data_IF_200939917728
#
_entry.id   IF_200939917728
#
_cell.length_a   1.000
_cell.length_b   1.000
_cell.length_c   1.000
_cell.angle_alpha   90.00
_cell.angle_beta   90.00
_cell.angle_gamma   90.00
#
_symmetry.space_group_name_H-M   'P 1'
#
loop_
_entity.id
_entity.type
_entity.pdbx_description
1 polymer ?
#
# COMPACT_ATOMS: atom_id res chain seq x y z
N UNK A 1 -11.77 -21.93 27.55
CA UNK A 1 -11.24 -21.12 26.74
C UNK A 1 -11.86 -19.81 26.24
N UNK A 2 -10.65 -19.07 26.30
CA UNK A 2 -10.95 -17.59 26.23
C UNK A 2 -11.33 -17.75 24.66
N UNK A 3 -12.74 -16.95 24.13
CA UNK A 3 -12.89 -16.42 22.80
C UNK A 3 -12.01 -15.77 22.25
N UNK A 4 -10.85 -16.13 21.18
CA UNK A 4 -10.24 -15.15 20.23
C UNK A 4 -11.10 -14.40 19.19
N UNK A 5 -11.35 -13.44 19.80
CA UNK A 5 -12.24 -12.85 18.45
C UNK A 5 -11.33 -12.25 17.83
N UNK A 6 -11.66 -13.10 16.16
CA UNK A 6 -11.05 -12.74 15.15
C UNK A 6 -11.85 -11.63 14.65
N UNK A 7 -10.78 -10.76 14.14
CA UNK A 7 -10.44 -9.19 13.62
C UNK A 7 -11.18 -9.38 12.15
N UNK A 8 -12.02 -9.31 11.27
CA UNK A 8 -12.42 -9.15 10.15
C UNK A 8 -11.66 -7.83 9.51
N UNK A 9 -10.68 -7.70 9.03
CA UNK A 9 -10.34 -7.17 8.32
C UNK A 9 -10.64 -7.13 6.85
N UNK A 10 -11.26 -6.01 6.20
CA UNK A 10 -11.23 -6.29 4.56
C UNK A 10 -9.60 -5.77 3.98
N UNK A 11 -9.38 -6.20 3.10
CA UNK A 11 -7.95 -5.49 2.24
C UNK A 11 -8.25 -5.17 0.67
N UNK A 12 -8.08 -3.83 0.24
CA UNK A 12 -8.53 -2.91 -1.16
C UNK A 12 -7.42 -2.28 -1.41
N UNK A 13 -7.32 -2.35 -2.93
CA UNK A 13 -6.05 -1.44 -2.94
C UNK A 13 -6.54 -1.43 -4.27
N UNK A 14 -5.70 -0.04 -4.97
CA UNK A 14 -6.27 0.56 -6.42
C UNK A 14 -7.71 0.06 -6.79
N UNK A 15 -8.34 1.14 -5.95
CA UNK A 15 -9.79 1.35 -6.01
C UNK A 15 -9.69 2.61 -7.34
N UNK A 16 -9.34 3.52 -7.28
CA UNK A 16 -9.60 4.30 -8.31
C UNK A 16 -10.75 5.01 -8.01
N UNK A 17 -11.03 5.59 -7.11
CA UNK A 17 -12.84 5.72 -7.37
C UNK A 17 -13.18 7.33 -7.94
N UNK A 18 -12.47 8.00 -8.15
CA UNK A 18 -12.16 8.91 -9.44
C UNK A 18 -13.01 8.73 -10.68
N UNK A 19 -12.66 7.17 -11.57
CA UNK A 19 -12.92 6.41 -12.34
C UNK A 19 -14.09 5.89 -12.25
N UNK A 20 -15.11 6.16 -11.01
CA UNK A 20 -15.72 5.52 -10.56
C UNK A 20 -17.52 6.43 -10.50
N UNK A 21 -18.45 5.85 -11.33
CA UNK A 21 -19.40 7.02 -10.66
C UNK A 21 -19.84 6.82 -9.50
N UNK A 22 -20.62 8.01 -9.06
CA UNK A 22 -21.62 8.47 -7.69
C UNK A 22 -22.21 6.53 -7.06
N UNK A 23 -22.99 6.55 -7.98
CA UNK A 23 -24.45 5.58 -8.27
C UNK A 23 -23.63 4.23 -7.77
N UNK A 24 -21.90 4.18 -8.71
CA UNK A 24 -21.15 2.53 -8.43
C UNK A 24 -20.50 2.62 -7.23
N UNK A 25 -20.02 3.81 -7.01
CA UNK A 25 -19.34 3.93 -5.59
C UNK A 25 -20.36 3.69 -4.48
N UNK A 26 -21.91 4.20 -4.30
CA UNK A 26 -22.64 3.91 -3.49
C UNK A 26 -23.21 2.16 -3.38
N UNK A 27 -23.16 1.72 -4.64
CA UNK A 27 -22.97 -0.12 -4.39
C UNK A 27 -22.08 -0.40 -4.19
N UNK A 28 -20.95 -0.13 -3.97
CA UNK A 28 -19.90 -0.86 -3.99
C UNK A 28 -19.59 -0.93 -2.68
N UNK A 29 -19.71 0.51 -1.53
CA UNK A 29 -19.81 0.68 -0.16
C UNK A 29 -20.56 -0.26 0.27
N UNK A 30 -22.27 -0.65 -0.11
CA UNK A 30 -22.95 -1.30 0.35
C UNK A 30 -22.50 -2.64 0.52
N UNK A 31 -21.71 -3.01 -0.80
CA UNK A 31 -20.90 -4.94 -1.28
C UNK A 31 -20.74 -4.84 0.38
N UNK A 32 -19.44 -3.42 0.56
CA UNK A 32 -18.48 -3.64 1.95
C UNK A 32 -19.06 -3.64 3.10
N UNK A 33 -20.35 -3.27 3.60
CA UNK A 33 -20.73 -3.37 4.69
C UNK A 33 -21.73 -4.77 4.89
N UNK A 34 -22.02 -5.62 3.33
CA UNK A 34 -22.75 -6.57 3.60
C UNK A 34 -21.53 -7.57 4.06
N UNK A 35 -20.56 -7.21 4.30
CA UNK A 35 -19.24 -8.27 4.59
C UNK A 35 -19.04 -8.37 5.77
N UNK A 36 -19.46 -7.17 6.58
CA UNK A 36 -19.87 -7.44 8.38
C UNK A 36 -18.23 -7.12 8.60
N UNK A 37 -16.92 -6.11 7.84
CA UNK A 37 -16.11 -5.86 8.21
C UNK A 37 -15.84 -4.80 10.15
N UNK A 38 -14.75 -5.45 10.73
CA UNK A 38 -14.61 -4.62 11.56
C UNK A 38 -13.79 -3.60 11.57
N UNK A 39 -12.73 -3.53 10.23
CA UNK A 39 -11.68 -2.77 9.96
C UNK A 39 -11.44 -2.44 8.16
N UNK A 40 -11.31 -1.77 7.65
CA UNK A 40 -10.42 -1.59 6.32
C UNK A 40 -8.77 -1.32 6.32
N UNK A 41 -8.38 -2.10 5.42
CA UNK A 41 -6.83 -1.96 4.98
C UNK A 41 -7.19 -1.18 3.76
N UNK A 42 -6.80 -0.40 3.07
CA UNK A 42 -6.91 0.47 1.70
C UNK A 42 -5.51 0.77 1.32
N UNK A 43 -4.89 0.63 0.15
CA UNK A 43 -3.34 -0.01 -0.38
C UNK A 43 -2.78 0.72 -1.35
N UNK A 44 -3.96 2.21 -1.15
CA UNK A 44 -3.43 2.84 -1.54
C UNK A 44 -4.27 3.51 -3.29
N UNK A 45 -3.71 4.20 -4.51
CA UNK A 45 -4.59 4.73 -5.45
C UNK A 45 -5.93 4.81 -5.43
N UNK A 46 -6.35 5.32 -4.56
CA UNK A 46 -7.43 5.83 -4.14
C UNK A 46 -8.32 7.00 -5.13
N UNK A 47 -7.95 7.84 -5.65
CA UNK A 47 -8.20 9.19 -6.75
C UNK A 47 -7.00 9.70 -7.20
N UNK A 48 -6.88 10.82 -6.85
CA UNK A 48 -6.14 11.84 -7.53
C UNK A 48 -5.69 13.00 -6.52
N UNK A 49 -5.21 13.50 -6.50
CA UNK A 49 -4.46 14.65 -5.32
C UNK A 49 -5.36 15.85 -5.29
N UNK A 50 -6.85 15.85 -6.03
CA UNK A 50 -7.48 17.07 -6.27
C UNK A 50 -8.92 16.21 -5.78
N UNK A 51 -8.98 15.05 -5.57
CA UNK A 51 -10.24 14.16 -4.77
C UNK A 51 -9.72 13.51 -3.81
N UNK A 52 -8.61 12.59 -3.40
CA UNK A 52 -8.15 11.86 -2.13
C UNK A 52 -8.32 11.91 -1.38
N UNK A 53 -8.63 13.27 -0.76
CA UNK A 53 -9.47 13.60 0.62
C UNK A 53 -10.42 13.14 0.16
N UNK A 54 -11.35 13.87 -0.58
CA UNK A 54 -13.20 13.75 -0.69
C UNK A 54 -13.51 12.51 -0.53
N UNK A 55 -12.71 11.76 -1.25
CA UNK A 55 -13.06 10.24 -1.48
C UNK A 55 -12.82 9.26 -0.57
N UNK A 56 -11.50 9.63 0.29
CA UNK A 56 -11.33 9.44 2.15
C UNK A 56 -12.60 9.27 2.98
N UNK A 57 -13.36 10.74 2.78
CA UNK A 57 -13.75 11.20 3.50
C UNK A 57 -15.76 10.46 3.30
N UNK A 58 -15.76 10.37 2.07
CA UNK A 58 -16.84 9.66 1.05
C UNK A 58 -16.76 8.60 1.78
N UNK A 59 -15.76 7.74 1.69
CA UNK A 59 -15.49 5.98 2.26
C UNK A 59 -16.22 6.14 3.56
N UNK A 60 -15.03 7.03 4.71
CA UNK A 60 -15.27 6.95 5.77
C UNK A 60 -16.89 6.89 6.33
N UNK A 61 -17.55 8.25 5.86
CA UNK A 61 -19.03 8.37 6.10
C UNK A 61 -19.73 7.20 5.44
N UNK A 62 -19.29 6.57 4.30
CA UNK A 62 -20.15 5.27 3.73
C UNK A 62 -20.44 4.18 5.01
N UNK A 63 -19.35 3.94 5.25
CA UNK A 63 -18.30 2.37 6.57
C UNK A 63 -18.92 2.76 7.89
N UNK A 64 -18.07 3.63 8.35
CA UNK A 64 -18.04 4.30 10.01
C UNK A 64 -17.69 3.36 10.62
N UNK A 65 -16.79 2.44 10.22
CA UNK A 65 -15.71 1.48 10.79
C UNK A 65 -13.96 2.25 10.70
N UNK A 66 -12.98 1.80 11.07
CA UNK A 66 -11.35 2.58 11.66
C UNK A 66 -10.96 1.84 9.79
N UNK A 67 -10.01 2.54 9.31
CA UNK A 67 -9.27 2.69 7.99
C UNK A 67 -8.38 2.95 8.48
N UNK A 68 -7.56 1.76 7.84
CA UNK A 68 -6.04 2.10 7.75
C UNK A 68 -5.67 2.19 6.67
N UNK A 69 -4.67 3.18 6.27
CA UNK A 69 -4.38 3.22 4.82
C UNK A 69 -3.21 3.68 4.16
N UNK A 70 -3.11 3.87 3.27
CA UNK A 70 -1.66 4.16 2.73
C UNK A 70 -1.88 4.96 1.30
N UNK A 71 -0.77 5.86 0.69
CA UNK A 71 -1.21 6.28 -0.97
C UNK A 71 -0.57 5.39 -1.84
N UNK A 72 -0.88 5.69 -2.86
CA UNK A 72 -0.50 5.00 -4.41
C UNK A 72 0.11 6.16 -5.24
N UNK A 73 0.46 6.64 -5.86
CA UNK A 73 1.17 6.86 -7.29
C UNK A 73 0.19 8.13 -7.56
N UNK A 74 -1.24 6.65 -8.08
CA UNK A 74 -1.95 8.15 -8.63
C UNK A 74 -2.84 9.16 -8.00
N UNK A 75 -2.40 8.62 -6.45
CA UNK A 75 -3.26 9.45 -5.40
C UNK A 75 -2.19 10.91 -5.30
N UNK A 76 -1.29 11.31 -5.67
CA UNK A 76 -0.24 12.39 -5.99
C UNK A 76 -0.69 13.16 -7.56
N UNK A 77 -1.47 12.04 -8.39
CA UNK A 77 -1.14 12.91 -9.70
C UNK A 77 -2.15 14.61 -9.37
N UNK A 78 -1.38 15.30 -10.47
CA UNK A 78 -1.62 16.85 -10.55
C UNK A 78 -1.48 17.20 -9.47
N UNK A 79 -0.77 16.94 -8.46
CA UNK A 79 -0.57 17.48 -7.29
C UNK A 79 1.11 17.41 -7.16
N UNK A 80 1.61 17.65 -5.69
CA UNK A 80 3.03 17.02 -5.17
C UNK A 80 3.08 15.83 -3.57
N UNK A 81 3.65 15.59 -3.65
CA UNK A 81 4.34 14.15 -2.46
C UNK A 81 4.02 14.65 -1.54
N UNK A 82 4.79 16.45 -1.07
CA UNK A 82 4.93 16.73 -0.04
C UNK A 82 2.92 17.19 0.35
N UNK A 83 2.55 17.97 -0.93
CA UNK A 83 1.22 18.45 -0.23
C UNK A 83 0.48 17.70 -0.28
N UNK A 84 -0.04 16.41 -1.07
CA UNK A 84 -0.97 15.29 -0.81
C UNK A 84 -0.61 14.93 0.88
N UNK A 85 0.66 14.53 1.06
CA UNK A 85 0.92 13.59 2.43
C UNK A 85 0.05 15.05 3.87
N UNK A 86 0.26 16.37 3.04
CA UNK A 86 0.06 17.23 4.47
C UNK A 86 -1.31 17.36 4.20
N UNK A 87 -1.91 17.45 3.55
CA UNK A 87 -3.49 17.33 3.00
C UNK A 87 -3.87 15.94 3.97
N UNK A 88 -3.92 14.84 3.58
CA UNK A 88 -4.18 13.77 4.27
C UNK A 88 -3.68 13.71 5.28
N UNK A 89 -2.91 13.76 5.85
CA UNK A 89 -2.51 14.15 7.37
C UNK A 89 -3.49 14.73 8.17
N UNK A 90 -3.58 16.27 7.76
CA UNK A 90 -4.77 16.59 8.15
C UNK A 90 -6.19 16.25 8.71
N UNK A 91 -6.54 15.79 7.30
CA UNK A 91 -7.95 15.16 7.05
C UNK A 91 -8.11 13.65 8.06
N UNK A 92 -6.91 13.31 8.27
CA UNK A 92 -6.67 11.77 9.41
C UNK A 92 -6.40 12.26 10.94
N UNK A 93 -6.25 13.64 10.97
CA UNK A 93 -6.07 13.86 12.30
C UNK A 93 -7.33 14.40 13.21
N UNK A 94 -8.55 14.61 12.22
CA UNK A 94 -9.60 15.39 12.48
C UNK A 94 -10.61 14.34 12.47
N UNK A 95 -10.30 12.88 11.78
CA UNK A 95 -11.28 12.07 11.82
C UNK A 95 -11.51 11.03 12.55
N UNK A 96 -12.55 10.67 13.11
CA UNK A 96 -12.81 9.23 14.38
C UNK A 96 -12.16 7.78 13.75
N UNK A 97 -12.16 8.11 12.08
CA UNK A 97 -12.05 6.36 11.78
C UNK A 97 -10.83 6.25 10.39
N UNK A 98 -10.14 7.47 10.03
CA UNK A 98 -9.42 7.24 8.92
C UNK A 98 -7.84 7.32 10.34
N UNK A 99 -7.03 6.92 9.58
CA UNK A 99 -5.55 6.39 10.25
C UNK A 99 -4.85 6.00 8.44
N UNK A 100 -3.98 7.30 8.62
CA UNK A 100 -3.13 7.42 7.25
C UNK A 100 -1.37 6.63 8.12
N UNK A 101 -1.33 5.45 7.41
CA UNK A 101 -0.64 4.70 8.35
C UNK A 101 1.24 5.09 8.97
N UNK A 102 1.36 5.99 7.52
CA UNK A 102 2.63 6.44 8.15
C UNK A 102 2.69 7.95 8.97
N UNK A 103 1.67 8.36 9.39
CA UNK A 103 1.35 9.31 10.39
C UNK A 103 0.77 8.42 12.05
N UNK A 104 0.98 7.50 11.80
CA UNK A 104 0.17 6.21 13.18
C UNK A 104 0.79 5.25 14.12
N UNK A 105 2.07 4.98 13.05
CA UNK A 105 3.13 4.05 13.63
C UNK A 105 2.75 2.41 13.78
N UNK A 106 2.97 2.05 14.54
CA UNK A 106 2.71 0.81 14.85
C UNK A 106 0.87 0.54 15.72
N UNK A 107 0.32 -0.11 14.96
CA UNK A 107 -1.84 0.06 15.11
C UNK A 107 -1.16 -1.43 15.47
N UNK A 108 -2.01 -1.90 17.18
CA UNK A 108 -2.00 -3.18 17.13
C UNK A 108 -3.72 -3.51 17.02
N UNK A 109 -3.66 -4.53 15.83
CA UNK A 109 -5.28 -4.83 15.64
C UNK A 109 -6.16 -5.78 16.21
N UNK A 110 -4.66 -6.77 17.16
CA UNK A 110 -5.36 -7.68 18.23
C UNK A 110 -4.13 -7.89 18.89
N UNK A 111 -4.23 -8.99 19.69
CA UNK A 111 -3.33 -9.76 20.91
C UNK A 111 -1.84 -9.74 20.33
N UNK A 112 -1.86 -10.56 19.09
CA UNK A 112 -0.88 -11.16 18.52
C UNK A 112 -0.33 -10.08 17.71
N UNK A 113 -1.24 -9.93 16.55
CA UNK A 113 -1.33 -8.75 15.07
C UNK A 113 -0.97 -7.16 15.40
N UNK A 114 -0.01 -6.91 15.00
CA UNK A 114 -0.34 -5.40 14.47
C UNK A 114 0.41 -5.29 13.01
N UNK A 115 0.07 -3.89 12.65
CA UNK A 115 -0.15 -3.10 11.44
C UNK A 115 0.72 -2.11 11.78
N UNK A 116 1.54 -2.44 10.60
CA UNK A 116 2.34 -1.07 9.95
C UNK A 116 2.59 -0.44 8.42
N UNK A 117 2.53 0.65 8.16
CA UNK A 117 2.01 0.64 6.57
C UNK A 117 3.04 1.88 5.90
N UNK A 118 3.62 2.45 4.81
CA UNK A 118 3.86 3.06 4.51
C UNK A 118 3.58 3.27 2.61
N UNK A 119 3.10 4.43 2.13
CA UNK A 119 3.41 4.76 0.92
C UNK A 119 3.90 3.87 0.00
N UNK A 120 5.13 3.91 -0.01
CA UNK A 120 6.40 2.99 -0.52
C UNK A 120 6.72 4.11 -2.02
N UNK A 121 7.14 3.41 -2.53
CA UNK A 121 7.41 3.47 -4.28
C UNK A 121 8.46 3.15 -5.02
N UNK A 122 8.29 2.60 -5.93
CA UNK A 122 8.73 2.08 -7.18
C UNK A 122 10.23 2.79 -6.73
N UNK A 123 11.51 1.75 -6.80
CA UNK A 123 12.74 2.80 -6.36
C UNK A 123 13.86 2.68 -7.42
N UNK A 124 13.45 1.96 -8.64
CA UNK A 124 14.30 1.92 -9.80
C UNK A 124 15.54 1.02 -9.89
N UNK A 125 15.82 0.03 -8.50
CA UNK A 125 16.65 -0.94 -8.14
C UNK A 125 16.68 -2.22 -9.06
N UNK A 126 15.34 -2.48 -9.25
CA UNK A 126 15.10 -3.90 -9.67
C UNK A 126 14.67 -3.84 -11.00
N UNK A 127 15.50 -5.10 -11.71
CA UNK A 127 15.83 -4.86 -13.50
C UNK A 127 16.59 -3.30 -13.93
N UNK A 128 16.05 -3.31 -15.13
CA UNK A 128 17.46 -2.36 -15.69
C UNK A 128 16.86 -0.59 -15.73
N UNK A 129 16.83 0.25 -15.33
CA UNK A 129 16.41 1.55 -15.23
C UNK A 129 16.55 2.22 -16.73
N UNK A 130 18.05 2.18 -16.48
CA UNK A 130 18.41 2.97 -17.55
C UNK A 130 18.52 2.26 -18.98
N UNK A 131 18.23 1.13 -19.59
CA UNK A 131 18.10 1.16 -20.37
C UNK A 131 16.94 0.89 -20.90
N UNK A 132 15.62 1.08 -19.68
CA UNK A 132 14.35 0.92 -19.81
C UNK A 132 14.06 1.90 -20.69
N UNK A 133 12.59 1.83 -21.76
CA UNK A 133 12.34 2.58 -22.35
C UNK A 133 10.34 3.25 -22.03
N UNK A 134 10.21 2.85 -20.66
CA UNK A 134 9.17 2.76 -20.10
C UNK A 134 9.10 3.95 -19.11
N UNK A 135 8.16 4.70 -19.23
CA UNK A 135 7.68 6.03 -18.92
C UNK A 135 6.31 6.06 -18.40
N UNK A 136 5.99 5.62 -16.94
CA UNK A 136 5.23 6.35 -16.42
C UNK A 136 4.31 7.15 -16.30
N UNK A 137 3.14 7.72 -16.16
CA UNK A 137 2.37 9.22 -15.87
C UNK A 137 2.99 9.66 -14.47
N UNK A 138 3.43 9.40 -13.94
CA UNK A 138 4.34 9.61 -12.32
C UNK A 138 4.99 10.35 -12.91
N UNK A 139 5.96 10.65 -13.77
CA UNK A 139 7.10 11.40 -14.29
C UNK A 139 6.67 12.56 -15.08
N UNK A 140 5.81 12.69 -15.43
CA UNK A 140 5.23 13.72 -15.86
C UNK A 140 3.61 14.57 -14.98
N UNK A 141 2.91 13.93 -14.11
CA UNK A 141 1.82 14.40 -13.37
C UNK A 141 2.26 14.47 -12.22
N UNK A 142 3.39 14.27 -11.59
CA UNK A 142 4.24 14.42 -10.22
C UNK A 142 5.19 15.39 -9.51
N UNK A 143 4.80 16.47 -9.22
CA UNK A 143 5.34 17.77 -9.18
C UNK A 143 7.27 17.67 -8.95
N UNK A 144 6.96 16.70 -8.33
CA UNK A 144 8.51 16.35 -7.37
C UNK A 144 9.02 15.10 -8.79
N UNK A 145 8.67 14.92 -9.87
CA UNK A 145 9.57 14.26 -10.41
C UNK A 145 9.11 14.40 -11.82
N UNK A 146 8.63 15.26 -12.23
CA UNK A 146 8.12 15.94 -13.62
C UNK A 146 8.95 17.19 -13.98
N UNK A 147 9.70 16.57 -15.31
CA UNK A 147 11.15 17.03 -16.06
C UNK A 147 12.04 16.40 -15.54
N UNK A 148 12.39 16.07 -14.55
CA UNK A 148 13.53 15.43 -13.89
C UNK A 148 14.24 14.75 -15.87
N UNK A 149 15.70 15.03 -15.41
CA UNK A 149 16.38 13.93 -16.47
C UNK A 149 16.50 12.69 -15.64
N UNK A 150 16.92 11.65 -16.80
CA UNK A 150 17.23 9.83 -16.07
C UNK A 150 18.17 9.79 -14.99
N UNK A 151 19.13 10.27 -14.65
CA UNK A 151 19.90 10.73 -13.46
C UNK A 151 19.49 10.71 -12.68
N UNK A 152 18.51 12.10 -12.50
CA UNK A 152 18.13 12.73 -11.13
C UNK A 152 16.82 12.13 -10.81
N UNK A 153 16.36 11.49 -12.00
CA UNK A 153 14.83 10.65 -11.40
C UNK A 153 15.21 9.64 -10.83
N UNK A 154 16.42 8.86 -11.64
CA UNK A 154 16.70 7.82 -10.75
C UNK A 154 17.33 7.88 -9.03
N UNK A 155 18.22 8.98 -8.95
CA UNK A 155 18.41 9.17 -7.53
C UNK A 155 16.82 9.84 -6.48
N UNK A 156 15.71 10.69 -7.42
CA UNK A 156 14.67 10.98 -6.51
C UNK A 156 13.97 9.47 -6.22
N UNK A 157 13.52 8.64 -7.49
CA UNK A 157 13.34 7.44 -6.70
C UNK A 157 14.09 6.21 -5.96
N UNK A 158 15.22 6.02 -5.88
CA UNK A 158 16.26 5.86 -4.67
C UNK A 158 16.04 6.24 -3.17
N UNK A 159 15.74 7.62 -3.03
CA UNK A 159 15.78 8.26 -2.61
C UNK A 159 13.90 7.89 -1.34
N UNK A 160 13.10 8.02 -2.21
CA UNK A 160 11.72 7.33 -1.75
C UNK A 160 11.53 6.44 -1.82
N UNK A 161 12.56 5.45 -2.01
CA UNK A 161 12.74 4.03 -1.70
C UNK A 161 13.36 3.76 -0.59
N UNK A 162 14.68 4.44 -0.14
CA UNK A 162 15.13 4.43 0.80
C UNK A 162 14.33 4.58 2.29
N UNK A 163 13.56 6.20 2.07
CA UNK A 163 12.64 7.08 2.79
C UNK A 163 11.43 5.54 3.43
N UNK A 164 11.10 4.93 2.78
CA UNK A 164 10.24 3.92 2.85
C UNK A 164 11.07 2.49 3.61
N UNK A 165 11.89 2.35 3.11
CA UNK A 165 12.77 0.91 3.71
C UNK A 165 12.88 1.23 5.54
N UNK A 166 13.59 2.71 5.44
CA UNK A 166 14.30 3.32 6.79
C UNK A 166 12.89 3.25 7.95
N UNK A 167 11.70 3.88 7.40
CA UNK A 167 10.65 3.83 8.15
C UNK A 167 9.45 2.39 8.19
N UNK A 168 9.75 1.73 7.21
CA UNK A 168 8.90 0.16 7.52
C UNK A 168 10.09 -0.65 8.29
N UNK A 169 11.58 -0.14 8.47
CA UNK A 169 12.13 -0.99 8.71
C UNK A 169 12.23 -1.07 10.16
N UNK A 170 12.07 0.64 10.79
CA UNK A 170 11.74 0.70 12.33
C UNK A 170 10.33 0.19 12.86
N UNK A 171 9.44 0.20 11.77
CA UNK A 171 8.25 0.13 12.41
C UNK A 171 8.18 -1.84 12.55
N UNK A 172 8.38 -2.16 11.79
CA UNK A 172 8.72 -3.46 11.71
C UNK A 172 9.13 -4.16 12.84
N UNK A 173 10.45 -3.75 13.02
CA UNK A 173 11.15 -4.66 14.30
C UNK A 173 10.38 -3.72 15.61
N UNK A 174 9.89 -2.95 15.51
CA UNK A 174 9.47 -2.15 16.63
C UNK A 174 7.79 -3.13 17.05
N UNK A 175 7.07 -3.81 15.98
CA UNK A 175 5.43 -4.16 16.02
C UNK A 175 6.44 -5.94 15.73
N UNK A 176 7.11 -6.02 15.78
CA UNK A 176 7.62 -8.00 16.14
C UNK A 176 8.33 -8.05 17.39
N UNK A 177 8.49 -6.66 17.98
CA UNK A 177 9.29 -7.35 19.62
C UNK A 177 7.77 -6.82 20.52
N UNK A 178 6.64 -6.84 19.63
CA UNK A 178 5.77 -6.80 20.83
C UNK A 178 4.33 -7.88 20.30
N UNK A 179 4.55 -7.87 18.94
CA UNK A 179 3.29 -9.19 18.36
C UNK A 179 4.14 -10.40 17.44
N UNK A 180 3.84 -11.28 17.24
CA UNK A 180 3.95 -12.52 16.84
C UNK A 180 3.87 -12.20 15.11
N UNK A 181 2.60 -11.51 15.26
CA UNK A 181 2.13 -11.35 13.49
C UNK A 181 2.18 -9.73 12.99
N UNK A 182 2.79 -9.82 11.86
CA UNK A 182 2.80 -8.34 11.44
C UNK A 182 1.92 -8.26 10.17
N UNK A 183 1.43 -7.22 9.91
CA UNK A 183 0.53 -6.99 8.62
C UNK A 183 0.91 -5.84 8.28
N UNK A 184 2.01 -5.62 6.79
CA UNK A 184 2.25 -4.60 6.25
C UNK A 184 1.75 -4.58 4.98
N UNK A 185 1.20 -3.05 5.49
CA UNK A 185 0.13 -2.41 4.17
C UNK A 185 1.53 -1.35 3.12
N UNK A 186 1.82 -1.75 2.22
CA UNK A 186 2.30 -0.80 0.85
C UNK A 186 1.44 -0.96 0.05
N UNK A 187 2.08 0.37 -1.28
CA UNK A 187 1.09 0.19 -2.71
C UNK A 187 1.98 -0.39 -3.16
N UNK A 188 3.51 -0.19 -3.12
CA UNK A 188 4.24 -0.85 -4.39
C UNK A 188 4.89 -2.13 -3.88
N UNK A 189 4.74 -3.10 -4.76
CA UNK A 189 5.23 -4.47 -4.24
C UNK A 189 6.85 -4.44 -4.20
N UNK A 190 6.98 -5.02 -2.63
CA UNK A 190 8.45 -4.71 -2.50
C UNK A 190 9.82 -6.28 -2.92
N UNK A 191 9.09 -7.03 -3.86
CA UNK A 191 10.23 -8.18 -4.70
C UNK A 191 9.89 -7.89 -5.62
N UNK A 192 10.64 -9.35 -6.17
CA UNK A 192 10.58 -9.21 -8.15
C UNK A 192 9.29 -10.29 -8.25
N UNK A 193 9.49 -11.27 -7.39
CA UNK A 193 8.83 -12.41 -7.19
C UNK A 193 7.68 -11.82 -6.74
N UNK A 194 6.85 -10.72 -6.10
CA UNK A 194 5.50 -10.47 -5.68
C UNK A 194 5.25 -9.28 -6.91
N UNK A 195 6.23 -8.83 -8.28
CA UNK A 195 5.72 -7.93 -8.93
C UNK A 195 4.95 -8.19 -10.22
N UNK A 196 3.49 -8.38 -9.94
CA UNK A 196 2.86 -9.06 -11.24
C UNK A 196 2.17 -8.36 -11.90
N UNK A 197 2.46 -8.30 -13.29
CA UNK A 197 2.24 -7.73 -14.13
C UNK A 197 1.18 -8.76 -15.55
N UNK A 198 0.06 -7.82 -16.29
CA UNK A 198 -0.33 -8.83 -17.26
C UNK A 198 -0.46 -10.45 -16.93
N UNK A 199 -0.81 -10.99 -15.68
CA UNK A 199 -0.72 -12.52 -15.65
C UNK A 199 0.85 -12.88 -15.36
N UNK A 200 2.03 -12.34 -15.21
CA UNK A 200 2.90 -12.93 -14.66
C UNK A 200 4.55 -11.91 -14.18
N UNK A 201 5.27 -12.52 -13.82
CA UNK A 201 6.11 -11.52 -12.92
C UNK A 201 6.66 -10.27 -14.12
N UNK A 202 6.74 -9.15 -13.85
CA UNK A 202 7.47 -7.85 -14.21
C UNK A 202 8.69 -8.23 -15.14
N UNK A 203 8.76 -7.63 -16.05
CA UNK A 203 10.63 -8.07 -16.98
C UNK A 203 11.02 -6.72 -16.41
N UNK A 204 12.69 -7.29 -16.73
CA UNK A 204 13.96 -5.99 -16.28
C UNK A 204 13.40 -4.63 -16.93
N UNK A 205 12.63 -4.55 -17.65
CA UNK A 205 11.81 -3.33 -18.24
C UNK A 205 10.93 -2.42 -17.48
N UNK A 206 10.04 -3.41 -16.65
CA UNK A 206 8.99 -2.50 -16.07
C UNK A 206 9.32 -2.50 -14.47
N UNK A 207 9.86 -3.74 -14.03
CA UNK A 207 10.05 -3.70 -12.50
C UNK A 207 10.84 -3.14 -12.17
N UNK A 208 11.75 -1.73 -12.62
CA UNK A 208 12.94 0.12 -12.60
C UNK A 208 11.51 0.43 -11.26
N UNK A 209 10.12 -0.03 -11.85
CA UNK A 209 8.89 1.12 -12.22
C UNK A 209 7.92 0.50 -11.31
N UNK A 210 8.50 -0.38 -11.30
CA UNK A 210 6.49 -1.13 -10.54
C UNK A 210 7.35 -2.18 -8.79
N UNK A 211 8.52 -1.89 -8.60
CA UNK A 211 8.94 -2.64 -7.45
C UNK A 211 10.08 -1.64 -6.35
N UNK A 212 9.97 -2.04 -4.98
CA UNK A 212 10.79 -0.95 -4.34
C UNK A 212 11.83 -2.42 -3.42
N UNK A 213 13.16 -2.52 -4.29
CA UNK A 213 14.06 -3.34 -3.77
C UNK A 213 14.18 -3.01 -2.07
N UNK A 214 14.72 -1.69 -1.40
CA UNK A 214 15.20 -1.16 -0.98
C UNK A 214 13.75 -1.53 0.54
N UNK A 215 12.90 -1.69 0.33
CA UNK A 215 11.86 -2.44 1.18
C UNK A 215 12.14 -3.78 1.40
N UNK A 216 12.00 -4.62 0.13
CA UNK A 216 12.52 -5.68 0.04
C UNK A 216 13.83 -5.91 1.21
N UNK A 217 14.97 -5.91 0.56
CA UNK A 217 15.88 -6.08 1.44
C UNK A 217 16.02 -6.04 3.08
N UNK A 218 15.55 -4.56 3.30
CA UNK A 218 14.94 -4.35 4.82
C UNK A 218 14.11 -5.58 4.91
N UNK A 219 12.79 -5.41 4.72
CA UNK A 219 12.11 -6.66 5.41
C UNK A 219 12.52 -7.81 5.13
N UNK A 220 13.21 -8.30 4.56
CA UNK A 220 14.15 -9.73 4.95
C UNK A 220 14.63 -9.89 5.57
N UNK A 221 15.60 -8.81 5.32
CA UNK A 221 16.55 -8.98 7.05
C UNK A 221 16.18 -8.99 8.40
N UNK A 222 15.09 -8.30 8.62
CA UNK A 222 14.31 -7.76 10.57
C UNK A 222 13.61 -9.77 9.99
N UNK A 223 12.89 -10.08 8.98
CA UNK A 223 12.35 -11.13 9.61
C UNK A 223 13.42 -12.29 9.69
N UNK A 224 14.07 -12.70 8.62
CA UNK A 224 15.34 -13.64 8.88
C UNK A 224 15.47 -13.42 10.61
N UNK A 225 15.94 -12.64 11.43
CA UNK A 225 15.98 -12.85 13.11
C UNK A 225 14.81 -12.98 13.72
N UNK A 226 13.45 -12.86 12.87
CA UNK A 226 12.39 -13.44 13.80
C UNK A 226 11.82 -14.64 13.41
N UNK A 227 12.06 -16.00 13.08
CA UNK A 227 11.67 -17.09 12.62
C UNK A 227 10.81 -17.66 13.13
N UNK A 228 10.18 -17.12 14.46
CA UNK A 228 9.13 -17.55 15.21
C UNK A 228 7.78 -16.48 14.52
N UNK A 229 8.25 -15.36 14.10
CA UNK A 229 7.20 -14.67 13.88
C UNK A 229 6.62 -14.35 12.12
N UNK A 230 5.94 -14.21 12.04
CA UNK A 230 4.69 -14.22 10.56
C UNK A 230 5.01 -13.02 9.76
N UNK A 231 4.97 -12.31 8.84
CA UNK A 231 4.92 -11.03 7.98
C UNK A 231 3.99 -11.56 7.18
N UNK A 232 2.69 -10.66 6.66
CA UNK A 232 2.34 -11.06 5.64
C UNK A 232 2.47 -9.18 4.92
N UNK A 233 2.60 -8.81 3.37
CA UNK A 233 2.89 -8.29 2.94
C UNK A 233 1.63 -8.16 2.14
N UNK A 234 0.90 -6.48 2.15
CA UNK A 234 -0.79 -6.57 1.37
C UNK A 234 -0.07 -5.14 0.61
N UNK A 235 -0.09 -5.37 -1.12
CA UNK A 235 0.34 -4.47 -2.09
C UNK A 235 -0.36 -4.49 -3.26
N UNK A 236 -0.15 -3.33 -4.05
CA UNK A 236 -1.09 -3.12 -5.54
C UNK A 236 -0.03 -2.93 -6.74
N UNK A 237 -0.68 -1.52 -6.92
CA UNK A 237 0.12 -1.02 -7.87
C UNK A 237 0.13 -1.45 -9.64
N UNK A 238 0.37 -2.84 -9.18
CA UNK A 238 0.87 -3.35 -11.01
C UNK A 238 -0.47 -4.12 -11.56
N UNK A 239 -1.79 -3.79 -10.76
CA UNK A 239 -3.09 -4.09 -10.88
C UNK A 239 -3.32 -5.46 -11.93
N UNK A 240 -2.53 -6.71 -11.18
CA UNK A 240 -2.48 -8.41 -11.46
C UNK A 240 -2.44 -9.04 -10.29
N UNK A 241 -3.13 -9.52 -9.67
CA UNK A 241 -3.01 -10.54 -8.75
C UNK A 241 -1.98 -11.30 -8.41
N UNK A 242 -1.17 -11.83 -7.46
CA UNK A 242 -0.14 -12.44 -7.05
C UNK A 242 -0.01 -12.96 -5.47
N UNK A 243 1.05 -14.15 -5.50
CA UNK A 243 1.16 -14.27 -4.40
C UNK A 243 2.80 -14.50 -4.47
N UNK A 244 3.17 -14.32 -3.51
CA UNK A 244 4.81 -14.88 -2.93
C UNK A 244 4.78 -15.02 -1.58
N UNK A 245 5.68 -16.38 -1.69
CA UNK A 245 6.55 -17.20 -0.02
C UNK A 245 7.75 -16.61 -0.41
N UNK A 246 8.57 -15.54 -0.09
CA UNK A 246 9.78 -14.93 -0.38
C UNK A 246 10.50 -15.53 0.94
N UNK A 247 10.05 -15.76 2.33
CA UNK A 247 10.87 -16.58 3.26
C UNK A 247 9.83 -17.42 3.67
N UNK A 248 10.33 -18.40 4.39
CA UNK A 248 9.17 -19.35 5.34
C UNK A 248 8.20 -18.59 6.06
N UNK A 249 8.18 -17.50 6.50
CA UNK A 249 8.01 -16.54 7.41
C UNK A 249 7.60 -15.31 6.74
N UNK A 250 7.95 -14.99 5.49
CA UNK A 250 7.51 -13.44 4.68
C UNK A 250 6.75 -14.10 3.54
N UNK A 251 5.42 -13.72 3.40
CA UNK A 251 4.09 -13.66 2.75
C UNK A 251 3.98 -12.72 1.95
N UNK A 252 3.75 -12.39 0.88
CA UNK A 252 3.45 -10.82 -0.16
C UNK A 252 1.98 -11.55 -0.87
N UNK A 253 1.35 -10.13 -1.07
CA UNK A 253 -0.26 -10.74 -1.57
C UNK A 253 -0.05 -9.53 -2.62
N UNK A 254 -0.36 -9.43 -3.99
CA UNK A 254 -0.61 -8.10 -4.95
C UNK A 254 -1.59 -8.17 -5.01
N UNK A 255 -2.72 -7.37 -4.68
CA UNK A 255 -4.10 -7.39 -5.75
C UNK A 255 -4.31 -7.22 -7.14
N UNK A 256 -5.29 -7.12 -7.34
CA UNK A 256 -5.49 -6.42 -8.70
C UNK A 256 -6.47 -5.64 -9.04
N UNK A 257 -6.44 -4.56 -10.21
CA UNK A 257 -7.47 -3.96 -10.18
C UNK A 257 -8.23 -3.61 -11.62
N UNK A 258 -9.26 -3.10 -12.03
CA UNK A 258 -9.51 -2.73 -13.39
C UNK A 258 -10.20 -1.19 -13.16
N UNK A 259 -10.11 -0.56 -14.08
CA UNK A 259 -10.54 0.89 -13.66
C UNK A 259 -12.13 0.87 -13.73
N UNK A 260 -12.57 1.77 -12.70
CA UNK A 260 -14.07 1.70 -12.89
C UNK A 260 -14.67 0.18 -12.28
N UNK A 261 -14.28 -0.30 -11.46
CA UNK A 261 -14.69 -1.84 -11.06
C UNK A 261 -13.85 -1.72 -9.68
N UNK A 262 -14.09 -1.10 -8.78
CA UNK A 262 -13.50 -1.35 -7.17
C UNK A 262 -13.84 -2.46 -6.81
N UNK A 263 -12.96 -3.27 -6.17
CA UNK A 263 -13.08 -4.43 -5.37
C UNK A 263 -12.60 -4.75 -4.18
N UNK A 264 -13.08 -5.83 -3.57
CA UNK A 264 -12.47 -6.25 -2.06
C UNK A 264 -11.78 -6.75 -2.58
N UNK A 265 -10.62 -7.53 -2.34
CA UNK A 265 -9.23 -7.96 -2.67
C UNK A 265 -9.25 -9.76 -1.84
N UNK A 266 -9.58 -9.40 -0.48
CA UNK A 266 -9.84 -10.33 0.18
C UNK A 266 -10.42 -9.98 1.49
N UNK A 267 -11.02 -10.95 3.05
CA UNK A 267 -11.57 -10.95 4.05
C UNK A 267 -10.27 -11.51 4.67
N UNK A 268 -9.31 -11.05 5.48
CA UNK A 268 -8.58 -11.37 6.64
C UNK A 268 -9.10 -11.28 7.88
N UNK A 269 -8.95 -12.56 8.44
CA UNK A 269 -9.11 -13.51 9.94
C UNK A 269 -7.80 -12.83 10.29
N UNK A 270 -7.40 -12.22 11.65
CA UNK A 270 -6.50 -11.60 12.10
C UNK A 270 -6.65 -12.19 13.76
N UNK A 271 -6.10 -13.05 14.03
CA UNK A 271 -5.89 -13.92 15.31
C UNK A 271 -5.00 -12.50 16.53
#
# INVERSE_FOLDING_TARGET
>A
MPYTVNLRAGWLTDIHLNFVSPRKRSQFYSQLREQQLDTLLLGGDIGEANSVVQLLAEIERSLAIPIYFVLGNHDFYHGSIAGVRKAVAHEAADSPWLRWLPASGVVPLTDNTALVGHDSWADGRLGDFFRSDVMLNDYALIAELCGLKKADLCAKLNALGDEAAEFLGHRVSEALSRCRNVVVLTHVPPFRESCWHEGHISNDDYLPHFACRAVGDRLSGIVRDHPDSRVKVLCGHTHSSGFARVLDNLEVFTGDAQYGEPRLQKVLELE
#
